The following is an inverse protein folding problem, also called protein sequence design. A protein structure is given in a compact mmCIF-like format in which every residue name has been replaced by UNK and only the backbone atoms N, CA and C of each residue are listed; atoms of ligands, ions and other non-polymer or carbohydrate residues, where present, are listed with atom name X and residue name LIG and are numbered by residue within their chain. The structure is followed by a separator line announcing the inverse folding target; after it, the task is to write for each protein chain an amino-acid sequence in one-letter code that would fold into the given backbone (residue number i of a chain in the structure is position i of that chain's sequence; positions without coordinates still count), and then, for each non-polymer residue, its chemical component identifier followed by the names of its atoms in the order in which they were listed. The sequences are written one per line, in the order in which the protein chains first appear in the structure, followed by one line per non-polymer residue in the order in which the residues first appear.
data_IF_505245941803
#
_entry.id   IF_505245941803
#
_cell.length_a   1.000
_cell.length_b   1.000
_cell.length_c   1.000
_cell.angle_alpha   90.00
_cell.angle_beta   90.00
_cell.angle_gamma   90.00
#
_symmetry.space_group_name_H-M   'P 1'
#
loop_
_entity.id
_entity.type
_entity.pdbx_description
1 polymer ?
#
# COMPACT_ATOMS: atom_id res chain seq x y z
N UNK A 1 -22.73 1.76 3.94
CA UNK A 1 -21.74 1.29 3.06
C UNK A 1 -20.90 1.89 4.15
N UNK A 2 -20.13 0.82 4.65
CA UNK A 2 -18.83 0.52 5.39
C UNK A 2 -17.75 0.35 4.87
N UNK A 3 -16.59 0.56 4.47
CA UNK A 3 -15.39 0.46 3.71
C UNK A 3 -14.16 0.29 4.26
N UNK A 4 -13.59 -0.51 4.57
CA UNK A 4 -12.31 -0.58 5.78
C UNK A 4 -11.41 -0.50 4.06
N UNK A 5 -10.24 0.52 4.43
CA UNK A 5 -9.40 1.21 3.55
C UNK A 5 -8.13 0.22 3.39
N UNK A 6 -8.08 -0.40 4.52
CA UNK A 6 -6.71 -0.89 4.91
C UNK A 6 -6.38 -2.20 5.16
N UNK A 7 -6.58 -3.40 4.42
CA UNK A 7 -6.59 -4.28 4.68
C UNK A 7 -4.92 -5.33 4.16
N UNK A 8 -4.67 -6.22 4.67
CA UNK A 8 -3.65 -7.20 4.49
C UNK A 8 -3.94 -8.49 3.80
N UNK A 9 -4.25 -9.50 3.46
CA UNK A 9 -4.47 -10.50 2.76
C UNK A 9 -3.50 -11.24 2.15
N UNK A 10 -3.18 -12.48 3.00
CA UNK A 10 -2.02 -13.59 2.42
C UNK A 10 -2.25 -14.69 1.53
N UNK A 11 -1.87 -15.29 1.19
CA UNK A 11 -2.16 -16.46 0.50
C UNK A 11 -2.25 -17.15 1.83
N UNK A 12 -3.21 -18.08 1.36
CA UNK A 12 -3.36 -19.33 3.03
C UNK A 12 -2.53 -20.06 3.13
N UNK A 13 -1.30 -20.45 2.49
CA UNK A 13 0.41 -21.78 2.71
C UNK A 13 1.09 -20.39 3.79
N UNK A 14 0.77 -19.19 3.50
CA UNK A 14 1.61 -18.22 4.43
C UNK A 14 0.94 -17.34 5.19
N UNK A 15 -0.05 -17.49 5.58
CA UNK A 15 -0.89 -16.80 6.35
C UNK A 15 -0.31 -16.43 7.57
N UNK A 16 -0.44 -17.38 8.07
CA UNK A 16 -0.19 -17.65 9.45
C UNK A 16 0.94 -17.23 9.72
N UNK A 17 2.06 -17.58 8.97
CA UNK A 17 3.35 -17.05 8.95
C UNK A 17 3.92 -15.42 8.92
N UNK A 18 3.03 -14.93 7.72
CA UNK A 18 2.93 -13.67 7.98
C UNK A 18 2.46 -13.10 8.93
N UNK A 19 1.09 -12.89 9.37
CA UNK A 19 0.43 -12.67 10.52
C UNK A 19 1.31 -12.60 11.86
N UNK A 20 1.68 -13.84 12.03
CA UNK A 20 2.83 -13.85 13.21
C UNK A 20 4.19 -12.90 12.88
N UNK A 21 5.11 -13.25 12.11
CA UNK A 21 5.90 -12.46 11.70
C UNK A 21 5.58 -10.53 11.96
N UNK A 22 4.47 -10.17 11.42
CA UNK A 22 3.96 -8.77 11.53
C UNK A 22 3.51 -8.79 13.16
N UNK A 23 3.10 -9.29 13.56
CA UNK A 23 2.61 -8.90 14.63
C UNK A 23 3.65 -9.13 15.98
N UNK A 24 5.07 -9.89 15.83
CA UNK A 24 6.07 -10.18 16.66
C UNK A 24 6.82 -8.72 16.21
N UNK A 25 6.73 -8.12 15.38
CA UNK A 25 7.36 -6.94 15.08
C UNK A 25 6.95 -5.59 15.17
N UNK A 26 5.65 -6.11 14.92
CA UNK A 26 4.83 -4.31 15.56
C UNK A 26 4.40 -4.98 16.63
N UNK A 27 4.41 -5.41 17.89
CA UNK A 27 3.70 -6.00 19.07
C UNK A 27 2.17 -5.98 19.33
N UNK A 28 1.75 -6.29 18.02
CA UNK A 28 0.10 -6.17 18.15
C UNK A 28 -0.37 -7.31 18.34
N UNK A 29 -1.79 -7.59 18.17
CA UNK A 29 -2.54 -8.44 18.33
C UNK A 29 -3.38 -8.72 16.87
N UNK A 30 -3.39 -10.33 16.32
CA UNK A 30 -4.29 -9.94 14.95
C UNK A 30 -5.73 -10.53 15.52
N UNK A 31 -6.47 -9.86 15.01
CA UNK A 31 -8.06 -9.58 14.96
C UNK A 31 -8.68 -10.81 13.87
N UNK A 32 -7.98 -10.68 12.68
CA UNK A 32 -7.64 -11.98 11.69
C UNK A 32 -7.22 -13.04 11.35
N UNK A 33 -7.10 -13.72 10.61
CA UNK A 33 -6.03 -14.70 10.31
C UNK A 33 -4.61 -14.23 9.24
N UNK A 34 -5.56 -13.30 8.42
CA UNK A 34 -4.41 -12.91 7.03
C UNK A 34 -5.48 -13.65 5.83
N UNK A 35 -5.99 -14.75 5.65
CA UNK A 35 -6.55 -15.37 4.85
C UNK A 35 -7.61 -14.55 4.45
N UNK A 36 -8.06 -14.75 2.38
CA UNK A 36 -9.50 -13.97 2.41
C UNK A 36 -10.74 -14.63 3.23
N UNK A 37 -10.70 -15.63 3.44
CA UNK A 37 -12.10 -16.49 3.76
C UNK A 37 -12.26 -15.53 5.55
N UNK A 38 -10.96 -15.83 6.55
CA UNK A 38 -10.87 -14.95 7.54
C UNK A 38 -11.40 -13.59 7.56
N UNK A 39 -11.08 -12.72 6.59
CA UNK A 39 -11.06 -11.45 6.40
C UNK A 39 -12.99 -11.21 6.15
N UNK A 40 -13.18 -12.49 5.13
CA UNK A 40 -14.82 -11.67 4.55
C UNK A 40 -15.79 -11.88 5.56
N UNK A 41 -15.41 -13.11 6.05
CA UNK A 41 -15.35 -13.38 7.95
C UNK A 41 -15.51 -12.40 8.58
N UNK A 42 -14.26 -11.75 9.14
CA UNK A 42 -14.59 -10.65 9.98
C UNK A 42 -15.21 -9.24 9.55
N UNK A 43 -15.33 -9.26 7.94
CA UNK A 43 -16.25 -7.62 7.62
C UNK A 43 -17.58 -8.74 7.61
N UNK A 44 -18.46 -9.40 7.76
CA UNK A 44 -19.69 -10.49 8.32
C UNK A 44 -19.71 -9.63 9.34
N UNK A 45 -19.04 -10.15 10.59
CA UNK A 45 -19.33 -10.32 12.17
C UNK A 45 -18.84 -8.44 12.54
N UNK A 46 -18.40 -7.28 11.63
CA UNK A 46 -18.52 -6.21 12.02
C UNK A 46 -19.04 -5.15 11.11
N UNK A 47 -20.21 -5.79 10.08
CA UNK A 47 -20.81 -5.19 9.00
C UNK A 47 -19.91 -4.09 8.27
N UNK A 48 -18.44 -4.39 7.90
CA UNK A 48 -17.97 -4.18 6.75
C UNK A 48 -18.96 -4.45 5.48
N UNK A 49 -19.00 -3.69 4.30
CA UNK A 49 -19.21 -3.38 3.33
C UNK A 49 -18.34 -4.59 2.39
N UNK A 50 -17.08 -3.09 2.48
CA UNK A 50 -16.25 -3.74 1.02
C UNK A 50 -14.80 -3.19 2.17
N UNK A 51 -13.43 -4.23 1.23
CA UNK A 51 -12.41 -3.97 2.38
C UNK A 51 -10.89 -3.31 0.83
N UNK A 52 -10.20 -2.78 0.65
CA UNK A 52 -8.97 -2.38 -0.13
C UNK A 52 -7.97 -3.61 0.67
N UNK A 53 -7.11 -4.19 -0.17
CA UNK A 53 -6.68 -5.16 0.24
C UNK A 53 -5.08 -4.71 -0.60
N UNK A 54 -3.95 -3.93 0.40
CA UNK A 54 -2.99 -3.78 0.32
C UNK A 54 -2.10 -4.65 0.02
N UNK A 55 -1.30 -4.94 -0.67
CA UNK A 55 -0.67 -6.26 -1.17
C UNK A 55 0.98 -5.52 -1.17
N UNK A 56 1.71 -5.88 -0.72
CA UNK A 56 3.40 -5.17 -0.54
C UNK A 56 4.32 -5.90 -1.53
N UNK A 57 4.74 -5.88 -2.41
CA UNK A 57 5.55 -6.45 -3.28
C UNK A 57 7.41 -6.33 -2.88
N UNK A 58 8.01 -7.09 -1.75
CA UNK A 58 8.84 -6.92 -0.89
C UNK A 58 10.32 -7.13 -1.53
N UNK A 59 10.23 -7.78 -2.66
CA UNK A 59 10.43 -8.70 -3.77
C UNK A 59 10.99 -8.41 -4.81
N UNK A 60 12.10 -7.25 -5.16
CA UNK A 60 11.50 -6.97 -6.81
C UNK A 60 11.19 -8.18 -8.19
N UNK A 61 11.99 -9.16 -7.90
CA UNK A 61 11.65 -10.27 -8.65
C UNK A 61 10.24 -11.31 -8.71
N UNK A 62 9.74 -10.90 -7.39
CA UNK A 62 8.18 -11.66 -7.42
C UNK A 62 7.30 -10.46 -7.17
N UNK A 63 7.50 -8.90 -7.50
CA UNK A 63 6.29 -8.12 -7.98
C UNK A 63 5.01 -8.72 -8.99
N UNK A 64 5.11 -9.71 -9.84
CA UNK A 64 4.17 -9.98 -10.73
C UNK A 64 3.51 -11.53 -9.76
N UNK A 65 3.94 -11.79 -9.29
CA UNK A 65 3.20 -13.08 -8.63
C UNK A 65 2.51 -12.06 -7.19
N UNK A 66 3.15 -11.32 -6.70
CA UNK A 66 2.29 -10.69 -6.40
C UNK A 66 0.95 -9.68 -6.29
N UNK A 67 0.90 -9.13 -7.83
CA UNK A 67 -0.22 -8.91 -8.23
C UNK A 67 -1.07 -9.90 -9.00
N UNK A 68 -0.75 -10.65 -9.27
CA UNK A 68 -1.64 -12.39 -10.04
C UNK A 68 -2.09 -12.78 -8.55
N UNK A 69 -1.68 -12.24 -7.62
CA UNK A 69 -2.33 -13.25 -6.59
C UNK A 69 -3.48 -11.90 -6.31
N UNK A 70 -2.92 -10.97 -5.96
CA UNK A 70 -3.97 -9.54 -5.34
C UNK A 70 -5.27 -9.82 -6.28
N UNK A 71 -4.68 -9.98 -7.76
CA UNK A 71 -5.83 -10.11 -9.00
C UNK A 71 -7.12 -10.99 -8.56
N UNK A 72 -6.50 -12.45 -8.08
CA UNK A 72 -7.40 -13.72 -7.63
C UNK A 72 -8.55 -13.30 -6.69
N UNK A 73 -7.97 -12.02 -5.64
CA UNK A 73 -8.62 -12.06 -4.60
C UNK A 73 -9.55 -10.81 -5.07
N UNK A 74 -10.10 -10.28 -6.02
CA UNK A 74 -10.47 -9.41 -6.26
C UNK A 74 -12.20 -10.06 -6.26
N UNK A 75 -13.37 -9.17 -6.05
CA UNK A 75 -14.98 -9.60 -5.70
C UNK A 75 -15.14 -7.95 -5.74
N UNK A 76 -16.59 -8.03 -5.69
CA UNK A 76 -17.63 -6.74 -4.97
C UNK A 76 -17.15 -6.69 -3.65
N UNK A 77 -16.56 -7.32 -2.72
CA UNK A 77 -16.65 -6.96 -1.58
C UNK A 77 -14.87 -7.00 -1.48
N UNK A 78 -13.94 -7.60 -1.95
CA UNK A 78 -12.23 -6.99 -2.27
C UNK A 78 -11.75 -6.26 -3.37
N UNK A 79 -11.10 -5.20 -3.19
CA UNK A 79 -10.92 -4.16 -3.68
C UNK A 79 -9.07 -4.35 -3.64
N UNK A 80 -8.63 -5.41 -4.68
CA UNK A 80 -6.95 -5.26 -4.27
C UNK A 80 -6.36 -4.23 -5.24
N UNK A 81 -5.36 -3.86 -4.26
CA UNK A 81 -4.60 -2.66 -4.97
C UNK A 81 -3.17 -3.50 -5.75
N UNK A 82 -2.58 -3.49 -6.52
CA UNK A 82 -1.55 -3.66 -7.29
C UNK A 82 -0.10 -3.30 -6.18
N UNK A 83 1.15 -3.69 -6.48
CA UNK A 83 2.28 -3.42 -5.95
C UNK A 83 3.45 -3.47 -6.85
N UNK A 84 4.14 -2.52 -6.68
CA UNK A 84 5.63 -2.20 -7.74
C UNK A 84 6.84 -1.82 -6.86
N UNK A 85 7.88 -2.41 -6.74
CA UNK A 85 9.05 -2.12 -6.54
C UNK A 85 9.68 -1.68 -7.27
N UNK A 86 10.47 -0.31 -6.64
CA UNK A 86 10.66 1.11 -7.90
C UNK A 86 12.43 -0.06 -7.89
N UNK A 87 12.88 -0.96 -7.22
CA UNK A 87 14.04 -1.25 -7.56
C UNK A 87 14.04 -2.68 -9.17
N UNK A 88 12.72 -3.10 -9.23
CA UNK A 88 12.60 -3.98 -10.04
C UNK A 88 12.97 -3.72 -11.64
N UNK A 89 14.09 -4.48 -12.48
CA UNK A 89 14.12 -4.35 -14.40
C UNK A 89 12.65 -3.55 -14.79
N UNK A 90 11.66 -4.87 -13.97
CA UNK A 90 10.41 -4.35 -15.23
C UNK A 90 9.46 -3.63 -14.33
N UNK A 91 9.90 -2.70 -13.41
CA UNK A 91 8.84 -1.88 -12.84
C UNK A 91 7.71 -0.73 -13.19
N UNK A 92 7.99 -0.51 -14.62
CA UNK A 92 7.39 0.13 -15.26
C UNK A 92 6.38 -0.34 -15.92
N UNK A 93 6.69 -1.77 -16.96
CA UNK A 93 6.07 -2.47 -17.36
C UNK A 93 5.47 -3.55 -16.47
N UNK A 94 5.21 -3.29 -14.89
CA UNK A 94 4.48 -4.15 -13.74
C UNK A 94 3.14 -2.32 -13.59
N UNK A 95 3.91 -1.47 -13.39
CA UNK A 95 2.41 -0.33 -13.54
C UNK A 95 1.29 -0.25 -14.96
N UNK A 96 2.60 -0.82 -15.96
CA UNK A 96 1.39 -1.08 -17.32
C UNK A 96 0.72 -2.19 -17.31
N UNK A 97 1.25 -3.42 -16.84
CA UNK A 97 0.35 -4.24 -16.59
C UNK A 97 -0.78 -4.07 -15.53
N UNK A 98 -0.95 -3.65 -14.47
CA UNK A 98 -1.29 -3.67 -13.28
C UNK A 98 -2.37 -2.21 -13.53
N UNK A 99 -2.55 -1.49 -14.72
CA UNK A 99 -3.57 -0.41 -15.17
C UNK A 99 -4.27 -1.35 -16.47
N UNK A 100 -3.56 -2.36 -16.94
CA UNK A 100 -4.47 -2.97 -18.34
C UNK A 100 -5.30 -4.08 -17.36
N UNK A 101 -4.79 -4.11 -16.19
CA UNK A 101 -6.03 -5.53 -15.21
C UNK A 101 -7.16 -4.55 -14.45
N UNK A 102 -7.33 -3.29 -15.01
CA UNK A 102 -8.08 -2.26 -14.17
C UNK A 102 -8.46 -2.30 -12.89
N UNK A 103 -7.26 -2.11 -12.41
CA UNK A 103 -6.75 -2.13 -10.70
C UNK A 103 -6.13 -0.30 -10.63
N UNK A 104 -6.92 -0.10 -9.70
CA UNK A 104 -7.14 1.51 -9.51
C UNK A 104 -5.60 2.29 -9.60
N UNK A 105 -4.81 1.16 -8.24
CA UNK A 105 -3.89 1.60 -8.04
C UNK A 105 -2.68 0.69 -7.75
N UNK A 106 -1.55 0.94 -6.66
CA UNK A 106 -0.58 0.60 -6.25
C UNK A 106 -0.15 0.74 -4.89
N UNK A 107 0.14 -0.21 -3.74
CA UNK A 107 0.70 -0.07 -2.85
C UNK A 107 2.06 0.38 -2.64
N UNK A 108 2.96 1.12 -2.24
CA UNK A 108 4.15 1.43 -1.82
C UNK A 108 4.52 1.44 -0.48
N UNK A 109 5.30 1.02 -0.22
CA UNK A 109 5.88 0.93 1.58
C UNK A 109 7.55 0.53 1.62
N UNK A 110 7.88 2.33 2.02
CA UNK A 110 9.27 2.86 1.63
C UNK A 110 10.24 1.91 2.97
N UNK A 111 10.20 1.63 4.20
CA UNK A 111 10.29 0.79 4.93
C UNK A 111 10.74 -0.94 4.04
N UNK A 112 9.13 -1.57 3.96
CA UNK A 112 9.38 -2.62 3.49
C UNK A 112 10.14 -3.28 1.97
N UNK A 113 10.42 -2.11 1.25
CA UNK A 113 10.94 -2.48 0.22
C UNK A 113 12.19 -1.69 -0.15
N UNK A 114 12.69 -0.70 0.81
CA UNK A 114 13.99 -0.56 0.98
C UNK A 114 14.70 0.61 0.06
N UNK A 115 13.32 1.75 -0.55
CA UNK A 115 13.54 3.14 -1.29
C UNK A 115 13.81 3.98 -0.92
N UNK A 116 14.45 4.97 -1.29
CA UNK A 116 13.94 6.22 -1.00
C UNK A 116 13.01 7.15 -1.83
N UNK A 117 12.00 7.91 -1.73
CA UNK A 117 10.60 8.28 -2.10
C UNK A 117 11.04 9.45 -3.04
N UNK A 118 12.40 10.26 -3.41
CA UNK A 118 12.88 11.15 -3.71
C UNK A 118 13.45 10.43 -4.54
N UNK A 119 14.31 9.03 -5.08
CA UNK A 119 15.35 8.66 -5.61
C UNK A 119 14.32 8.55 -7.24
N UNK A 120 15.41 8.49 -8.21
CA UNK A 120 14.92 8.39 -9.92
C UNK A 120 13.87 7.39 -10.02
N UNK A 121 14.54 6.10 -9.58
CA UNK A 121 13.53 4.95 -9.79
C UNK A 121 12.03 5.22 -9.39
N UNK A 122 11.89 5.64 -7.71
CA UNK A 122 10.76 5.83 -7.50
C UNK A 122 9.79 6.63 -7.92
N UNK A 123 10.37 8.02 -8.54
CA UNK A 123 9.37 9.08 -9.65
C UNK A 123 9.52 8.22 -10.80
N UNK A 124 10.24 7.64 -11.16
CA UNK A 124 9.67 7.13 -12.51
C UNK A 124 8.34 6.03 -12.60
N UNK A 125 8.00 5.66 -10.99
CA UNK A 125 6.71 4.81 -11.08
C UNK A 125 5.76 5.50 -10.32
N UNK A 126 5.54 7.04 -10.08
CA UNK A 126 5.00 7.64 -9.64
C UNK A 126 4.78 8.45 -11.02
N UNK A 127 5.47 9.09 -12.09
CA UNK A 127 5.39 9.27 -13.52
C UNK A 127 4.36 8.18 -14.15
N UNK A 128 4.82 6.89 -14.23
CA UNK A 128 4.02 6.29 -14.71
C UNK A 128 2.69 6.25 -14.34
N UNK A 129 2.41 6.25 -13.59
CA UNK A 129 1.15 5.79 -12.43
C UNK A 129 0.58 7.30 -12.77
N UNK A 130 0.98 8.70 -12.74
CA UNK A 130 0.24 9.80 -12.84
C UNK A 130 -0.41 9.60 -14.67
N UNK A 131 0.57 9.10 -16.02
CA UNK A 131 0.17 8.84 -16.81
C UNK A 131 -1.05 7.77 -17.44
N UNK A 132 -0.85 6.93 -16.49
CA UNK A 132 -1.90 5.91 -16.22
C UNK A 132 -3.38 6.22 -15.55
N UNK A 133 -3.63 7.27 -15.24
CA UNK A 133 -4.29 8.01 -13.97
C UNK A 133 -4.64 6.58 -12.35
N UNK A 134 -3.69 5.67 -12.02
CA UNK A 134 -3.64 4.97 -11.20
C UNK A 134 -3.19 5.46 -9.90
N UNK A 135 -3.95 5.52 -8.97
CA UNK A 135 -3.40 6.23 -7.53
C UNK A 135 -2.63 5.45 -6.89
N UNK A 136 -1.48 6.31 -6.28
CA UNK A 136 -0.62 5.22 -5.10
C UNK A 136 -1.31 5.87 -4.03
N UNK A 137 -1.04 4.33 -2.88
CA UNK A 137 -1.74 4.03 -1.45
C UNK A 137 0.10 3.75 -1.00
N UNK A 138 0.24 4.77 -0.41
CA UNK A 138 1.63 4.99 0.99
C UNK A 138 1.63 4.61 1.94
N UNK A 139 2.14 4.05 2.59
CA UNK A 139 2.26 3.76 4.20
C UNK A 139 3.68 5.10 4.37
N UNK A 140 2.67 5.36 5.47
CA UNK A 140 3.16 6.77 5.76
C UNK A 140 3.38 7.09 7.13
N UNK A 141 4.07 8.37 7.68
CA UNK A 141 4.57 7.97 8.74
C UNK A 141 5.48 7.11 9.23
N UNK A 142 5.66 6.62 10.62
CA UNK A 142 6.62 5.58 11.48
C UNK A 142 5.71 5.01 10.96
N UNK A 143 7.04 3.24 11.32
CA UNK A 143 6.20 1.98 11.26
C UNK A 143 6.44 0.93 12.63
N UNK A 144 5.81 0.39 13.48
CA UNK A 144 6.43 -0.41 14.36
C UNK A 144 7.74 -1.49 14.09
N UNK A 145 7.50 -1.74 13.17
CA UNK A 145 8.82 -2.81 12.48
C UNK A 145 10.14 -1.92 11.86
N UNK A 146 10.14 -0.74 12.33
CA UNK A 146 11.23 0.14 11.85
C UNK A 146 11.27 1.35 12.82
N UNK A 147 11.45 1.65 14.28
CA UNK A 147 12.00 2.42 15.08
C UNK A 147 12.64 3.59 14.50
N UNK A 148 11.96 4.48 14.42
CA UNK A 148 12.98 5.66 14.21
C UNK A 148 13.04 6.29 12.58
N UNK A 149 12.41 4.76 11.60
CA UNK A 149 12.38 5.37 10.10
C UNK A 149 10.89 6.07 9.97
N UNK A 150 11.41 6.99 9.44
CA UNK A 150 10.04 8.00 8.76
C UNK A 150 10.52 8.20 7.57
N UNK A 151 10.60 7.32 5.89
CA UNK A 151 10.88 7.50 5.15
C UNK A 151 9.90 8.34 4.32
N UNK A 152 8.78 7.73 4.51
CA UNK A 152 7.13 8.82 3.68
C UNK A 152 6.95 9.96 4.97
N UNK A 153 7.69 10.88 4.59
CA UNK A 153 7.38 12.34 5.73
C UNK A 153 6.75 13.11 4.88
N UNK A 154 5.82 14.19 5.88
CA UNK A 154 5.03 15.29 4.99
C UNK A 154 5.83 15.60 3.78
N UNK A 155 6.65 16.31 4.63
CA UNK A 155 8.20 16.83 3.72
C UNK A 155 7.77 16.43 2.41
N UNK A 156 8.71 15.52 2.02
CA UNK A 156 8.91 14.54 1.28
C UNK A 156 7.42 14.48 0.29
N UNK A 157 6.42 14.25 0.39
CA UNK A 157 5.32 13.94 0.05
C UNK A 157 4.58 15.26 -0.63
N UNK A 158 4.96 16.54 -0.09
CA UNK A 158 4.61 17.45 -0.90
C UNK A 158 5.37 18.03 -1.74
N UNK A 159 6.70 17.33 -1.72
CA UNK A 159 7.78 17.05 -2.99
C UNK A 159 7.22 16.42 -3.84
N UNK A 160 6.77 15.38 -3.63
CA UNK A 160 5.97 13.80 -4.94
C UNK A 160 5.15 14.85 -5.70
N UNK A 161 4.02 15.98 -4.55
CA UNK A 161 2.55 16.05 -4.84
C UNK A 161 3.37 17.74 -5.49
N UNK A 162 4.18 18.58 -5.64
CA UNK A 162 4.82 19.00 -6.34
C UNK A 162 5.18 18.74 -8.01
N UNK A 163 5.66 17.79 -7.84
CA UNK A 163 6.69 17.23 -9.11
C UNK A 163 5.53 16.12 -9.95
N UNK A 164 4.34 16.03 -9.07
CA UNK A 164 3.55 14.84 -10.13
C UNK A 164 2.40 15.18 -9.69
N UNK A 165 1.70 16.62 -10.07
CA UNK A 165 0.40 17.20 -9.73
C UNK A 165 -0.88 16.91 -9.85
N UNK A 166 -1.11 15.60 -10.85
CA UNK A 166 -1.80 14.50 -11.37
C UNK A 166 -1.82 13.50 -10.61
N UNK A 167 -1.10 13.09 -9.67
CA UNK A 167 -0.89 12.29 -9.28
C UNK A 167 -1.92 12.24 -7.68
N UNK A 168 -2.75 10.72 -8.49
CA UNK A 168 -3.64 10.82 -6.96
C UNK A 168 -2.49 9.88 -5.61
N UNK A 169 -2.89 10.21 -4.46
CA UNK A 169 -2.21 9.92 -3.57
C UNK A 169 -3.34 9.77 -2.40
N UNK A 170 -2.99 7.85 -1.54
CA UNK A 170 -3.45 8.48 0.24
C UNK A 170 -2.75 7.83 0.56
N UNK A 171 -2.96 8.42 1.64
CA UNK A 171 -1.48 8.27 2.71
C UNK A 171 -2.29 7.67 4.02
N UNK A 172 -1.67 6.21 4.21
CA UNK A 172 -2.17 5.99 5.36
C UNK A 172 -1.74 6.01 6.88
N UNK A 173 -2.58 5.33 7.82
CA UNK A 173 -2.79 6.33 9.00
C UNK A 173 -3.48 7.38 9.57
N UNK A 174 -4.05 7.60 8.82
CA UNK A 174 -4.57 9.82 9.08
C UNK A 174 -3.47 10.60 8.32
N UNK A 175 -2.93 10.23 7.38
CA UNK A 175 -1.58 11.30 6.80
C UNK A 175 -0.56 10.85 7.17
N UNK A 176 -0.11 10.11 8.07
CA UNK A 176 1.11 9.86 8.51
C UNK A 176 1.20 9.19 10.02
N UNK A 177 1.53 8.08 10.42
CA UNK A 177 1.31 7.27 11.99
C UNK A 177 2.54 8.32 12.38
N UNK A 178 2.10 8.68 14.22
CA UNK A 178 2.90 9.19 14.64
C UNK A 178 2.92 10.54 14.41
N UNK A 179 2.94 11.16 13.30
CA UNK A 179 3.43 12.50 13.11
C UNK A 179 1.75 13.31 12.53
N UNK A 180 0.71 13.16 13.32
CA UNK A 180 -0.52 14.00 13.10
C UNK A 180 -0.46 15.26 13.04
N UNK A 181 0.52 15.20 14.15
CA UNK A 181 0.85 17.27 13.90
C UNK A 181 0.97 17.90 12.89
N UNK A 182 2.13 16.90 12.54
CA UNK A 182 3.06 17.70 10.84
C UNK A 182 1.77 17.48 9.97
N UNK A 183 1.19 16.30 9.45
CA UNK A 183 -0.08 16.43 9.00
C UNK A 183 -1.03 17.22 8.88
N UNK A 184 -1.58 17.53 9.87
CA UNK A 184 -2.28 18.92 10.23
C UNK A 184 -1.90 20.41 9.13
N UNK A 185 -0.71 20.64 10.17
CA UNK A 185 0.32 21.73 9.43
C UNK A 185 0.31 21.83 7.86
N UNK A 186 1.27 20.56 7.29
CA UNK A 186 1.14 20.79 6.15
C UNK A 186 1.00 19.99 5.13
N UNK A 187 -0.33 19.09 5.41
CA UNK A 187 -1.01 18.77 4.37
C UNK A 187 -2.64 18.85 4.60
N UNK A 188 -3.04 18.98 5.50
CA UNK A 188 -4.46 19.68 5.58
C UNK A 188 -4.72 21.12 4.93
N UNK A 189 -5.56 20.77 3.95
CA UNK A 189 -6.11 21.93 3.09
C UNK A 189 -4.92 22.22 2.43
N UNK A 190 -3.93 21.56 1.58
CA UNK A 190 -3.28 21.33 0.09
C UNK A 190 -3.96 21.24 -0.59
N UNK A 191 -4.57 21.54 -1.75
CA UNK A 191 -5.23 20.98 -2.85
C UNK A 191 -4.29 20.56 -4.06
#
# INVERSE_FOLDING_TARGET
MLIDSHVHIFPEQIAAVAINRICLQGGSIPYADGTADGTLKKMDEWGVDKAVVLNIATNPQKQRKVNDAALRLRSDRLLPLGSVHPYAEDALSEVDYIGGKNMVGIKLHAEYQGFDLLEDKAQAVYQRCQEKGLLIYFHSGGDLAYPGSFRTSTERVLEILHNFPKLQLILAHLGAFRMWGEVYRNLCGTS
#
